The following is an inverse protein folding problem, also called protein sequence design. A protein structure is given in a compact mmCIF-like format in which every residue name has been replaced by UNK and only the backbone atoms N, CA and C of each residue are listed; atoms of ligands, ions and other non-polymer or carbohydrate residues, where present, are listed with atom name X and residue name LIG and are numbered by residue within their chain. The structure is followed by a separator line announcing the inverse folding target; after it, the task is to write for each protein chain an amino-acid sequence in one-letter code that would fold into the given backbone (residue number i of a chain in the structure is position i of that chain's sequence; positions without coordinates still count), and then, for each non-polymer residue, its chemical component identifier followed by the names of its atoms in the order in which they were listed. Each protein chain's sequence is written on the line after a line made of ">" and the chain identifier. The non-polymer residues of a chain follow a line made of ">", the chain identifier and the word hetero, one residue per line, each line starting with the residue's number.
data_IF_542738113369
#
_entry.id   IF_542738113369
#
_cell.length_a   1.000
_cell.length_b   1.000
_cell.length_c   1.000
_cell.angle_alpha   90.00
_cell.angle_beta   90.00
_cell.angle_gamma   90.00
#
_symmetry.space_group_name_H-M   'P 1'
#
loop_
_entity.id
_entity.type
_entity.pdbx_description
1 polymer ?
#
# COMPACT_ATOMS: atom_id res chain seq x y z
N UNK A 1 6.27 4.31 -17.95
CA UNK A 1 6.70 2.98 -18.13
C UNK A 1 6.01 2.08 -19.23
N UNK A 2 6.57 1.68 -20.06
CA UNK A 2 5.81 0.68 -20.77
C UNK A 2 5.07 -0.59 -20.62
N UNK A 3 4.11 -1.28 -21.05
CA UNK A 3 3.61 -2.50 -20.72
C UNK A 3 4.80 -3.65 -21.20
N UNK A 4 5.87 -3.74 -21.83
CA UNK A 4 6.98 -4.36 -22.14
C UNK A 4 7.74 -4.28 -20.63
N UNK A 5 8.02 -3.46 -19.77
CA UNK A 5 8.62 -3.15 -19.08
C UNK A 5 8.81 -3.61 -17.68
N UNK A 6 6.65 -3.47 -17.52
CA UNK A 6 6.14 -4.29 -16.33
C UNK A 6 6.47 -5.80 -16.50
N UNK A 7 5.42 -6.24 -17.60
CA UNK A 7 5.98 -7.78 -17.75
C UNK A 7 7.61 -8.19 -17.45
N UNK A 8 8.38 -7.54 -17.60
CA UNK A 8 9.90 -7.53 -17.53
C UNK A 8 10.00 -8.12 -16.08
N UNK A 9 9.58 -6.85 -15.32
CA UNK A 9 9.56 -6.87 -13.81
C UNK A 9 8.81 -7.74 -13.05
N UNK A 10 7.57 -8.53 -13.75
CA UNK A 10 6.79 -9.44 -13.05
C UNK A 10 7.93 -10.73 -13.44
N UNK A 11 8.32 -11.09 -14.72
CA UNK A 11 9.00 -12.30 -15.23
C UNK A 11 10.49 -12.45 -13.76
N UNK A 12 11.14 -11.29 -13.67
CA UNK A 12 12.34 -11.15 -12.83
C UNK A 12 11.89 -11.48 -11.67
N UNK A 13 10.64 -11.02 -10.92
CA UNK A 13 10.38 -11.47 -9.36
C UNK A 13 9.76 -13.11 -9.43
N UNK A 14 9.13 -13.67 -10.80
CA UNK A 14 8.30 -15.03 -10.85
C UNK A 14 9.28 -15.63 -10.73
N UNK A 15 8.68 -16.67 -9.23
CA UNK A 15 9.53 -17.78 -8.15
C UNK A 15 11.02 -17.15 -7.90
N UNK A 16 11.11 -15.81 -7.36
CA UNK A 16 12.31 -15.74 -7.21
C UNK A 16 11.95 -14.79 -5.90
N UNK A 17 12.15 -14.97 -5.24
CA UNK A 17 11.86 -14.39 -3.33
C UNK A 17 13.43 -12.79 -3.43
N UNK A 18 14.22 -13.68 -4.24
CA UNK A 18 15.13 -12.25 -3.48
C UNK A 18 15.19 -11.29 -5.21
N UNK A 19 14.58 -10.97 -6.13
CA UNK A 19 14.85 -10.35 -6.68
C UNK A 19 13.28 -9.64 -6.68
N UNK A 20 12.29 -10.31 -5.96
CA UNK A 20 11.39 -9.79 -5.35
C UNK A 20 11.46 -8.51 -4.20
N UNK A 21 12.25 -9.04 -3.37
CA UNK A 21 12.47 -8.16 -2.51
C UNK A 21 13.45 -6.96 -2.64
N UNK A 22 14.41 -7.33 -3.71
CA UNK A 22 15.21 -6.01 -4.29
C UNK A 22 14.44 -5.19 -4.96
N UNK A 23 13.65 -5.28 -6.06
CA UNK A 23 12.48 -4.37 -6.62
C UNK A 23 11.26 -3.83 -5.26
N UNK A 24 11.19 -4.60 -4.67
CA UNK A 24 9.89 -4.82 -3.16
C UNK A 24 11.03 -3.10 -2.50
N UNK A 25 12.43 -3.60 -2.48
CA UNK A 25 12.97 -2.46 -1.44
C UNK A 25 12.98 -1.10 -2.27
N UNK A 26 13.26 -0.87 -3.55
CA UNK A 26 13.37 0.25 -4.23
C UNK A 26 11.87 0.58 -4.37
N UNK A 27 11.37 0.35 -4.43
CA UNK A 27 9.70 0.99 -4.83
C UNK A 27 9.19 1.61 -3.44
N UNK A 28 9.43 0.93 -2.25
CA UNK A 28 9.01 1.39 -1.11
C UNK A 28 9.39 2.34 -0.94
N UNK A 29 10.97 2.87 -1.17
CA UNK A 29 11.85 3.66 -1.13
C UNK A 29 11.47 5.13 -1.61
N UNK A 30 10.71 4.92 -2.96
CA UNK A 30 10.31 5.93 -3.65
C UNK A 30 9.01 6.53 -3.23
N UNK A 31 8.45 5.19 -2.80
CA UNK A 31 7.22 5.73 -2.45
C UNK A 31 6.97 6.33 -0.91
N UNK A 32 8.28 6.12 0.17
CA UNK A 32 8.67 7.44 1.33
C UNK A 32 8.79 8.16 0.58
N UNK A 33 9.81 8.57 -0.45
CA UNK A 33 10.68 9.91 -0.58
C UNK A 33 10.31 10.41 -1.81
N UNK A 34 9.81 10.01 -2.84
CA UNK A 34 9.46 10.68 -4.14
C UNK A 34 8.24 12.29 -4.00
N UNK A 35 8.38 13.10 -4.96
CA UNK A 35 7.18 14.01 -4.62
C UNK A 35 5.64 13.27 -4.83
N UNK A 36 4.78 14.09 -4.70
CA UNK A 36 3.41 13.52 -4.19
C UNK A 36 2.89 13.28 -6.08
N UNK A 37 3.40 13.71 -6.96
CA UNK A 37 3.60 13.64 -8.22
C UNK A 37 3.61 12.73 -8.81
N UNK A 38 4.69 12.00 -8.65
CA UNK A 38 5.06 10.38 -9.11
C UNK A 38 5.06 9.46 -8.03
N UNK A 39 4.04 9.93 -7.00
CA UNK A 39 4.13 8.68 -5.90
C UNK A 39 2.92 7.74 -6.76
N UNK A 40 1.88 7.90 -7.48
CA UNK A 40 1.16 7.20 -7.81
C UNK A 40 1.46 6.23 -8.90
N UNK A 41 2.99 6.62 -9.64
CA UNK A 41 4.01 5.75 -10.69
C UNK A 41 4.11 4.57 -9.68
N UNK A 42 4.62 4.83 -8.39
CA UNK A 42 5.21 4.00 -7.86
C UNK A 42 4.46 2.97 -6.76
N UNK A 43 2.81 3.48 -6.86
CA UNK A 43 1.23 2.55 -6.12
C UNK A 43 1.66 1.70 -7.14
N UNK A 44 1.29 2.52 -8.43
CA UNK A 44 0.91 1.34 -9.58
C UNK A 44 2.02 0.40 -10.21
N UNK A 45 3.42 0.40 -9.72
CA UNK A 45 4.39 -0.45 -9.64
C UNK A 45 4.21 -1.79 -8.45
N UNK A 46 4.11 -1.01 -7.17
CA UNK A 46 3.85 -1.83 -6.18
C UNK A 46 2.47 -2.97 -6.34
N UNK A 47 1.34 -1.86 -6.82
CA UNK A 47 0.41 -3.28 -7.33
C UNK A 47 0.53 -4.18 -8.49
N UNK A 48 1.23 -3.96 -9.26
CA UNK A 48 1.77 -5.06 -10.55
C UNK A 48 2.38 -6.12 -9.72
N UNK A 49 3.53 -5.90 -9.08
CA UNK A 49 4.45 -6.81 -8.35
C UNK A 49 3.52 -7.72 -7.02
N UNK A 50 3.27 -6.85 -6.44
CA UNK A 50 2.10 -7.70 -5.51
C UNK A 50 0.62 -8.96 -6.37
N UNK A 51 0.62 -8.42 -7.70
CA UNK A 51 -0.46 -9.30 -8.19
C UNK A 51 0.21 -10.47 -9.18
N UNK A 52 1.67 -10.43 -8.84
CA UNK A 52 2.14 -11.95 -9.57
C UNK A 52 1.25 -12.89 -8.40
N UNK A 53 1.12 -14.18 -9.24
CA UNK A 53 0.36 -14.93 -8.46
C UNK A 53 0.73 -16.47 -8.92
N UNK A 54 2.33 -16.38 -8.03
CA UNK A 54 3.27 -17.30 -8.01
C UNK A 54 2.71 -17.93 -6.63
N UNK A 55 3.78 -18.68 -6.20
CA UNK A 55 4.27 -19.53 -4.48
C UNK A 55 4.18 -18.57 -3.49
N UNK A 56 5.15 -17.29 -4.17
CA UNK A 56 6.10 -16.02 -2.87
C UNK A 56 4.88 -14.58 -3.08
N UNK A 57 3.64 -14.67 -3.93
CA UNK A 57 2.98 -13.67 -3.37
C UNK A 57 2.22 -13.26 -2.34
N UNK A 58 2.04 -13.79 -1.38
CA UNK A 58 1.78 -13.77 0.26
C UNK A 58 2.68 -13.03 1.18
N UNK A 59 4.07 -13.73 0.84
CA UNK A 59 5.42 -13.11 1.27
C UNK A 59 5.66 -11.92 0.79
N UNK A 60 5.53 -11.43 -0.68
CA UNK A 60 5.71 -10.28 -1.21
C UNK A 60 4.89 -9.61 -0.57
N UNK A 61 3.54 -9.52 -0.29
CA UNK A 61 2.59 -8.94 -0.02
C UNK A 61 2.91 -8.31 2.04
N UNK A 62 3.12 -9.85 2.43
CA UNK A 62 3.45 -9.18 3.89
C UNK A 62 4.93 -8.15 4.00
N UNK A 63 6.21 -8.26 2.94
CA UNK A 63 7.33 -7.53 3.15
C UNK A 63 6.73 -6.16 2.82
N UNK A 64 5.93 -6.01 1.37
CA UNK A 64 5.21 -4.45 1.37
C UNK A 64 4.80 -3.93 1.87
N UNK A 65 4.28 -4.75 3.31
CA UNK A 65 3.62 -4.23 4.25
C UNK A 65 4.42 -3.88 5.63
N UNK A 66 5.32 -4.88 6.18
CA UNK A 66 6.15 -4.55 7.22
C UNK A 66 7.48 -3.92 6.82
N UNK A 67 7.86 -3.61 5.16
CA UNK A 67 8.79 -3.15 5.17
C UNK A 67 10.26 -3.97 4.86
N UNK A 68 10.00 -5.14 4.98
CA UNK A 68 11.59 -6.38 4.83
C UNK A 68 12.38 -6.15 6.12
N UNK A 69 13.42 -5.34 5.30
CA UNK A 69 14.46 -4.91 6.41
C UNK A 69 14.06 -3.07 6.78
N UNK A 70 13.18 -2.73 6.08
CA UNK A 70 13.01 -1.08 5.71
C UNK A 70 11.69 -1.11 6.71
N UNK A 71 11.29 0.53 6.37
CA UNK A 71 9.57 0.58 6.19
C UNK A 71 9.03 0.38 5.34
N UNK A 72 7.53 -0.11 5.89
CA UNK A 72 6.68 -0.77 4.21
C UNK A 72 5.54 0.61 4.43
N UNK A 73 4.69 0.46 3.70
CA UNK A 73 3.58 1.46 2.94
C UNK A 73 2.52 1.68 4.38
N UNK A 74 2.72 0.57 5.58
CA UNK A 74 1.70 1.54 6.48
C UNK A 74 2.51 2.43 7.48
N UNK A 75 4.13 1.88 7.55
CA UNK A 75 4.77 3.13 8.28
C UNK A 75 5.15 4.49 7.38
N UNK A 76 4.97 4.73 6.11
CA UNK A 76 4.92 5.61 5.11
C UNK A 76 3.77 6.45 5.32
N UNK A 77 2.60 5.84 5.45
CA UNK A 77 1.85 6.56 5.91
C UNK A 77 1.78 7.67 7.54
N UNK A 78 2.07 6.71 8.21
CA UNK A 78 2.19 6.59 10.07
C UNK A 78 3.45 8.00 9.75
N UNK A 79 4.14 7.60 9.53
CA UNK A 79 5.20 8.89 9.14
C UNK A 79 5.20 10.10 8.78
N UNK A 80 4.63 9.81 7.70
CA UNK A 80 4.09 11.50 6.96
C UNK A 80 2.42 12.06 7.02
N UNK A 81 1.77 11.66 8.57
CA UNK A 81 0.55 11.82 8.24
C UNK A 81 0.22 13.31 8.47
N UNK A 82 1.19 13.61 9.25
CA UNK A 82 0.96 15.37 10.28
C UNK A 82 1.61 16.61 9.38
N UNK A 83 2.77 16.17 8.38
CA UNK A 83 3.27 16.59 7.73
C UNK A 83 3.10 16.70 6.07
N UNK A 84 2.93 16.04 5.90
CA UNK A 84 2.67 15.51 4.36
C UNK A 84 1.85 14.25 3.82
N UNK A 85 0.39 15.28 4.18
CA UNK A 85 -0.88 14.31 4.69
C UNK A 85 -1.06 13.88 3.32
N UNK A 86 -0.54 14.44 1.73
CA UNK A 86 -1.00 14.01 0.75
C UNK A 86 -0.42 12.72 0.19
N UNK A 87 0.88 12.41 0.90
CA UNK A 87 1.60 11.05 0.39
C UNK A 87 0.57 10.05 1.21
N UNK A 88 0.78 10.19 2.60
CA UNK A 88 -0.68 9.41 3.29
C UNK A 88 -2.00 9.17 2.53
N UNK A 89 -2.26 9.88 2.07
CA UNK A 89 -3.78 9.95 1.39
C UNK A 89 -3.46 8.80 0.45
N UNK A 90 -2.24 9.41 -0.54
CA UNK A 90 -2.04 8.26 -1.61
C UNK A 90 -1.65 6.94 -1.01
N UNK A 91 -1.35 6.85 -0.56
CA UNK A 91 -0.86 5.54 0.20
C UNK A 91 -2.37 5.00 0.74
N UNK A 92 -3.16 5.28 1.66
CA UNK A 92 -3.97 4.91 2.40
C UNK A 92 -5.23 4.25 0.39
N UNK A 93 -5.28 5.42 -0.17
CA UNK A 93 -5.95 5.00 -1.35
C UNK A 93 -5.70 4.44 -2.13
N UNK A 94 -4.33 3.92 -2.43
CA UNK A 94 -3.52 3.08 -3.28
C UNK A 94 -3.82 1.77 -2.03
N UNK A 95 -3.79 1.41 -0.90
CA UNK A 95 -4.32 0.19 0.01
C UNK A 95 -5.67 -0.44 -0.30
N UNK A 96 -6.75 0.47 0.03
CA UNK A 96 -7.92 0.43 -0.48
C UNK A 96 -7.74 -0.30 -1.79
N UNK A 97 -7.65 0.31 -3.05
CA UNK A 97 -7.15 -0.32 -4.51
C UNK A 97 -6.98 -1.75 -4.03
N UNK A 98 -5.97 -1.50 -3.64
CA UNK A 98 -4.28 -3.03 -3.35
C UNK A 98 -6.09 -4.35 -3.10
N UNK A 99 -6.68 -3.51 -1.85
CA UNK A 99 -7.38 -4.66 -0.68
C UNK A 99 -8.57 -5.37 -1.87
N UNK A 100 -9.17 -4.19 -2.50
CA UNK A 100 -10.54 -4.81 -3.44
C UNK A 100 -9.86 -5.42 -5.17
N UNK A 101 -8.85 -5.48 -4.95
CA UNK A 101 -8.38 -6.29 -5.95
C UNK A 101 -7.44 -7.47 -6.03
N UNK A 102 -6.92 -7.54 -5.14
CA UNK A 102 -6.23 -8.79 -3.93
C UNK A 102 -6.68 -8.90 -2.52
N UNK A 103 -7.77 -9.77 -2.65
CA UNK A 103 -8.73 -9.75 -0.98
C UNK A 103 -7.51 -10.68 -0.54
N UNK A 104 -6.29 -11.34 -0.56
CA UNK A 104 -5.18 -11.51 0.20
C UNK A 104 -4.19 -10.63 0.92
N UNK A 105 -4.00 -9.53 0.45
CA UNK A 105 -3.16 -8.02 0.56
C UNK A 105 -3.95 -8.06 2.11
N UNK A 106 -5.52 -7.60 1.66
CA UNK A 106 -6.23 -6.99 3.25
C UNK A 106 -6.78 -8.37 4.46
N UNK A 107 -6.48 -9.41 4.08
CA UNK A 107 -6.25 -11.08 4.56
C UNK A 107 -4.92 -10.91 5.70
N UNK A 108 -3.88 -10.97 4.68
CA UNK A 108 -2.19 -9.89 5.23
C UNK A 108 -2.58 -9.22 6.70
N UNK A 109 -2.98 -8.09 6.34
CA UNK A 109 -2.96 -6.98 6.88
C UNK A 109 -3.65 -7.02 8.53
N UNK A 110 -4.84 -8.03 8.13
CA UNK A 110 -5.65 -8.37 9.13
C UNK A 110 -5.21 -9.43 10.15
N UNK A 111 -4.40 -10.26 9.78
CA UNK A 111 -4.29 -11.06 10.45
C UNK A 111 -3.01 -11.13 10.97
N UNK A 112 -1.90 -9.83 10.88
CA UNK A 112 -0.80 -9.52 11.50
C UNK A 112 -1.33 -8.95 12.83
N UNK A 113 -1.32 -8.61 13.94
CA UNK A 113 -1.66 -7.69 15.04
C UNK A 113 -1.13 -6.15 14.58
N UNK A 114 0.29 -6.37 14.34
CA UNK A 114 1.29 -4.77 14.11
C UNK A 114 0.34 -4.53 12.99
N UNK A 115 0.74 -4.60 12.01
CA UNK A 115 -0.13 -4.16 10.74
C UNK A 115 -1.59 -3.82 10.84
N UNK A 116 -2.06 -4.61 11.40
CA UNK A 116 -3.88 -4.77 11.49
C UNK A 116 -4.14 -2.83 12.72
N UNK A 117 -2.97 -2.57 13.83
CA UNK A 117 -2.75 -2.12 14.62
C UNK A 117 -2.62 -0.43 13.77
N UNK A 118 -1.29 -0.62 12.92
CA UNK A 118 -1.40 0.22 11.87
C UNK A 118 -2.08 0.80 10.71
N UNK A 119 -2.52 -0.32 10.40
CA UNK A 119 -3.94 -0.49 9.62
C UNK A 119 -4.78 0.98 10.36
N UNK A 120 -5.46 0.28 11.59
CA UNK A 120 -6.50 1.11 12.19
C UNK A 120 -6.37 2.33 12.58
N UNK A 121 -4.85 2.52 12.81
CA UNK A 121 -4.35 3.88 13.25
C UNK A 121 -4.26 5.11 11.81
N UNK A 122 -3.97 4.03 11.16
CA UNK A 122 -4.14 5.17 9.44
C UNK A 122 -5.83 5.48 9.07
N UNK A 123 -6.59 4.63 9.03
CA UNK A 123 -7.67 4.79 8.83
C UNK A 123 -8.50 6.24 9.95
N UNK A 124 -8.54 5.74 11.54
CA UNK A 124 -9.03 6.21 12.16
C UNK A 124 -8.00 8.14 12.01
N UNK A 125 -6.81 7.76 11.38
CA UNK A 125 -6.16 9.45 11.73
C UNK A 125 -7.29 10.04 9.98
N UNK A 126 -7.49 8.93 8.80
CA UNK A 126 -7.88 9.76 7.70
C UNK A 126 -9.09 10.43 7.84
N UNK A 127 -9.78 9.33 8.91
CA UNK A 127 -11.28 9.76 9.26
C UNK A 127 -11.39 11.06 9.95
N UNK A 128 -10.31 11.46 10.69
CA UNK A 128 -10.36 12.74 12.08
C UNK A 128 -10.23 13.76 10.67
N UNK A 129 -9.29 13.46 9.85
CA UNK A 129 -8.87 14.82 8.69
C UNK A 129 -9.88 15.01 7.74
N UNK A 130 -10.91 14.08 7.36
CA UNK A 130 -12.05 14.38 6.66
C UNK A 130 -12.94 15.16 7.56
N UNK A 131 -12.99 14.49 8.90
CA UNK A 131 -14.36 14.98 9.75
C UNK A 131 -13.87 16.87 9.72
N UNK A 132 -12.47 17.58 9.65
CA UNK A 132 -12.35 18.46 9.97
C UNK A 132 -12.52 19.12 9.02
N UNK A 133 -12.50 18.64 7.50
CA UNK A 133 -12.21 19.29 5.78
C UNK A 133 -13.69 19.60 5.28
N UNK A 134 -14.71 18.54 5.48
CA UNK A 134 -16.41 18.68 4.71
C UNK A 134 -16.92 17.23 5.38
N UNK A 135 -18.10 18.14 5.92
CA UNK A 135 -19.21 16.77 6.40
C UNK A 135 -19.99 16.04 4.88
N UNK A 136 -19.74 16.18 3.99
CA UNK A 136 -20.42 15.85 2.66
C UNK A 136 -19.85 15.14 1.99
N UNK A 137 -18.25 14.84 1.81
CA UNK A 137 -17.59 13.90 1.07
C UNK A 137 -17.69 12.57 1.96
N UNK A 138 -18.02 13.01 3.57
CA UNK A 138 -17.97 12.01 4.29
C UNK A 138 -18.39 10.64 4.65
N UNK A 139 -19.77 10.23 3.26
CA UNK A 139 -20.58 9.30 3.39
C UNK A 139 -19.70 8.18 2.43
N UNK A 140 -19.05 8.51 1.42
CA UNK A 140 -19.16 8.18 0.27
C UNK A 140 -17.44 7.13 0.39
N UNK A 141 -16.51 7.61 1.20
CA UNK A 141 -15.48 7.07 1.57
C UNK A 141 -15.41 5.85 2.86
N UNK A 142 -16.24 6.44 3.50
CA UNK A 142 -17.12 5.86 5.06
C UNK A 142 -17.45 4.74 4.18
N UNK A 143 -18.24 4.51 3.53
CA UNK A 143 -19.10 3.39 2.90
C UNK A 143 -18.11 2.14 2.33
N UNK A 144 -17.15 2.66 1.58
CA UNK A 144 -15.81 1.63 1.15
C UNK A 144 -14.81 1.53 2.37
N UNK A 145 -14.49 2.08 3.22
CA UNK A 145 -13.48 2.05 4.27
C UNK A 145 -14.65 0.85 5.14
N UNK A 146 -15.43 1.12 5.55
CA UNK A 146 -16.64 0.69 6.64
C UNK A 146 -16.56 -1.04 5.79
N UNK A 147 -16.84 -1.75 4.63
CA UNK A 147 -16.86 -2.66 4.22
C UNK A 147 -15.18 -3.49 3.89
N UNK A 148 -14.08 -2.67 4.33
CA UNK A 148 -12.83 -3.28 4.16
C UNK A 148 -12.25 -3.27 5.83
N UNK A 149 -13.08 -2.37 6.86
CA UNK A 149 -13.04 -2.69 7.91
C UNK A 149 -13.65 -4.02 9.02
N UNK A 150 -14.83 -4.43 8.50
CA UNK A 150 -16.21 -5.20 8.85
C UNK A 150 -15.87 -6.24 7.51
#
# INVERSE_FOLDING_TARGET
>A
MNEESMKMLQFVCWENPLSSSMVLTEILWHIMYTYCQELKFYLDLLFVILSIEDSWQVLRIQNAMTGNDREGVLDTILRHKNQYQRRSYQCIKGLVGLFMRIPMAHKVVLQNTDLKRKWVEAVDWLQEELNRVIFLLFLLVLSQLKLLLF
#
